data_IF_574452303730
#
_entry.id   IF_574452303730
#
_cell.length_a   1.000
_cell.length_b   1.000
_cell.length_c   1.000
_cell.angle_alpha   90.00
_cell.angle_beta   90.00
_cell.angle_gamma   90.00
#
_symmetry.space_group_name_H-M   'P 1'
#
loop_
_entity.id
_entity.type
_entity.pdbx_description
1 polymer ?
#
# COMPACT_ATOMS: atom_id res chain seq x y z
N UNK A 1 -1.13 8.79 28.62
CA UNK A 1 -1.42 8.99 27.05
C UNK A 1 -2.33 7.20 26.46
N UNK A 2 -3.22 7.10 26.08
CA UNK A 2 -3.69 5.87 25.70
C UNK A 2 -3.39 6.10 24.13
N UNK A 3 -2.03 4.97 23.49
CA UNK A 3 -2.13 4.94 22.43
C UNK A 3 -2.97 3.63 21.65
N UNK A 4 -4.12 4.37 21.05
CA UNK A 4 -5.13 3.53 20.50
C UNK A 4 -4.38 2.85 19.33
N UNK A 5 -3.72 1.00 19.22
CA UNK A 5 -2.98 0.74 18.30
C UNK A 5 -4.39 0.09 17.18
N UNK A 6 -4.46 0.65 15.49
CA UNK A 6 -5.86 0.01 14.72
C UNK A 6 -5.02 -1.42 14.10
N UNK A 7 -5.68 -2.23 14.27
CA UNK A 7 -5.46 -3.76 13.57
C UNK A 7 -6.11 -3.84 12.86
N UNK A 8 -5.84 -3.86 11.53
CA UNK A 8 -6.96 -4.03 9.66
C UNK A 8 -6.09 -5.64 9.38
N UNK A 9 -7.44 -6.79 9.44
CA UNK A 9 -6.92 -7.85 8.24
C UNK A 9 -7.76 -7.84 7.19
N UNK A 10 -6.96 -8.29 6.19
CA UNK A 10 -7.46 -8.01 5.04
C UNK A 10 -6.93 -9.36 4.12
N UNK A 11 -7.51 -9.44 2.64
CA UNK A 11 -6.86 -10.50 1.85
C UNK A 11 -6.27 -9.96 0.86
N UNK A 12 -5.09 -10.17 0.46
CA UNK A 12 -4.16 -9.70 -0.91
C UNK A 12 -4.15 -10.68 -1.87
N UNK A 13 -3.74 -10.22 -3.22
CA UNK A 13 -3.24 -10.90 -4.41
C UNK A 13 -1.99 -9.80 -4.82
N UNK A 14 -1.65 -10.48 -5.43
CA UNK A 14 -0.38 -10.33 -6.59
C UNK A 14 -0.16 -10.75 -7.88
N UNK A 15 -0.79 -9.84 -8.74
CA UNK A 15 -0.47 -10.03 -10.16
C UNK A 15 0.66 -9.23 -11.21
N UNK A 16 1.55 -9.96 -11.04
CA UNK A 16 3.05 -9.14 -11.90
C UNK A 16 3.60 -8.18 -10.69
N UNK A 17 3.52 -7.20 -11.01
CA UNK A 17 3.67 -5.92 -9.64
C UNK A 17 3.22 -5.80 -9.11
N UNK A 18 1.81 -5.76 -9.17
CA UNK A 18 0.77 -5.05 -8.14
C UNK A 18 0.52 -5.87 -7.49
N UNK A 19 0.09 -5.60 -5.76
CA UNK A 19 0.39 -5.96 -5.12
C UNK A 19 -1.90 -5.04 -4.92
N UNK A 20 -2.49 -6.07 -4.76
CA UNK A 20 -3.53 -5.37 -4.17
C UNK A 20 -4.26 -5.55 -2.80
N UNK A 21 -4.41 -4.73 -1.62
CA UNK A 21 -4.69 -4.89 -0.49
C UNK A 21 -6.74 -5.09 -0.81
N UNK A 22 -7.52 -5.51 0.27
CA UNK A 22 -8.47 -5.85 0.28
C UNK A 22 -9.10 -5.70 1.83
N UNK A 23 -9.85 -4.94 2.59
CA UNK A 23 -9.36 -4.50 3.49
C UNK A 23 -11.49 -4.37 3.57
N UNK A 24 -11.91 -5.53 4.08
CA UNK A 24 -13.55 -5.01 3.75
C UNK A 24 -13.92 -4.37 2.43
N UNK A 25 -14.58 -3.57 2.12
CA UNK A 25 -14.83 -2.79 0.79
C UNK A 25 -13.53 -1.75 0.20
N UNK A 26 -12.87 -1.70 1.13
CA UNK A 26 -11.76 -0.74 1.17
C UNK A 26 -10.55 -1.96 -0.36
N UNK A 27 -10.15 -1.22 -1.22
CA UNK A 27 -9.17 -1.49 -2.14
C UNK A 27 -8.01 -0.75 -1.99
N UNK A 28 -6.62 -0.93 -1.70
CA UNK A 28 -5.19 -0.16 -2.25
C UNK A 28 -4.70 -1.01 -2.48
N UNK A 29 -3.87 -0.63 -3.53
CA UNK A 29 -3.50 -0.87 -4.53
C UNK A 29 -1.55 -0.39 -3.92
N UNK A 30 -0.57 -1.45 -4.41
CA UNK A 30 0.58 -1.19 -4.54
C UNK A 30 1.77 -1.61 -5.38
N UNK A 31 2.66 -1.05 -5.91
CA UNK A 31 3.77 -1.20 -6.40
C UNK A 31 5.05 -2.13 -6.08
N UNK A 32 5.16 -3.75 -5.83
CA UNK A 32 5.75 -4.25 -5.29
C UNK A 32 7.30 -4.11 -6.50
N UNK A 33 8.18 -3.24 -5.21
CA UNK A 33 10.14 -2.97 -5.88
C UNK A 33 10.61 -4.52 -5.17
N UNK A 34 11.71 -4.05 -5.32
CA UNK A 34 13.10 -5.20 -4.23
C UNK A 34 12.87 -4.57 -2.94
N UNK A 35 12.55 -4.93 -1.91
CA UNK A 35 12.14 -4.93 -0.46
C UNK A 35 11.60 -3.54 -0.55
N UNK A 36 10.94 -2.81 -1.26
CA UNK A 36 10.09 -1.77 -1.16
C UNK A 36 8.33 -2.42 -1.87
N UNK A 37 7.31 -1.63 -1.33
CA UNK A 37 6.42 -1.36 -1.59
C UNK A 37 5.26 0.01 -1.93
N UNK A 38 5.59 0.51 -2.96
CA UNK A 38 5.01 1.81 -3.64
C UNK A 38 3.54 1.73 -3.66
N UNK A 39 2.60 3.34 -2.39
CA UNK A 39 1.37 3.25 -2.51
C UNK A 39 0.74 3.47 -4.26
N UNK A 40 -0.29 3.34 -5.01
CA UNK A 40 -0.54 3.34 -5.77
C UNK A 40 -1.74 4.43 -5.87
N UNK A 41 -2.33 5.12 -6.55
CA UNK A 41 -3.99 5.28 -6.89
C UNK A 41 -4.91 4.23 -7.24
N UNK A 42 -6.03 4.83 -7.22
CA UNK A 42 -7.21 3.76 -7.86
C UNK A 42 -7.01 3.56 -9.13
N UNK A 43 -6.48 4.11 -10.16
CA UNK A 43 -5.83 4.20 -11.45
C UNK A 43 -4.60 3.42 -11.48
N UNK A 44 -3.97 2.27 -10.42
CA UNK A 44 -2.68 1.74 -10.07
C UNK A 44 -1.75 2.54 -10.59
N UNK A 45 -1.54 4.17 -10.82
CA UNK A 45 -0.73 4.96 -11.55
C UNK A 45 0.05 5.47 -9.68
N UNK A 46 1.13 5.38 -9.97
CA UNK A 46 1.76 6.12 -8.59
C UNK A 46 1.35 7.12 -8.01
N UNK A 47 1.31 7.49 -6.85
CA UNK A 47 1.25 8.35 -6.77
C UNK A 47 2.18 9.84 -6.54
N UNK A 48 2.17 10.91 -7.53
CA UNK A 48 3.03 11.71 -7.91
C UNK A 48 2.63 13.13 -6.72
N UNK A 49 4.16 13.98 -6.73
CA UNK A 49 4.34 15.06 -6.15
C UNK A 49 5.06 14.66 -4.93
N UNK A 50 5.25 16.44 -3.84
CA UNK A 50 6.42 16.57 -2.83
C UNK A 50 6.22 15.12 -1.90
N UNK A 51 4.95 14.74 -2.18
CA UNK A 51 4.57 13.24 -0.70
C UNK A 51 5.22 11.82 -1.05
N UNK A 52 5.57 11.84 -2.55
CA UNK A 52 5.41 10.94 -3.21
C UNK A 52 6.56 9.50 -2.66
N UNK A 53 7.60 10.24 -1.94
CA UNK A 53 8.44 9.40 -1.12
C UNK A 53 7.51 9.17 0.39
N UNK A 54 6.64 9.49 0.81
CA UNK A 54 6.13 8.76 2.12
C UNK A 54 5.29 7.91 1.77
N UNK A 55 5.05 7.69 0.68
CA UNK A 55 3.98 6.51 0.26
C UNK A 55 4.67 5.45 -0.41
N UNK A 56 6.42 5.14 -0.08
CA UNK A 56 6.75 3.93 -0.14
C UNK A 56 6.95 3.54 0.92
N UNK A 57 6.97 2.03 1.18
CA UNK A 57 6.80 1.31 2.68
C UNK A 57 8.46 0.55 2.16
N UNK A 58 9.03 0.64 2.96
CA UNK A 58 10.15 0.00 3.14
C UNK A 58 9.95 -1.84 3.99
N UNK A 59 10.80 -2.58 3.14
CA UNK A 59 10.65 -3.88 4.43
C UNK A 59 11.88 -3.63 5.37
N UNK A 60 10.88 -3.86 6.67
CA UNK A 60 11.85 -3.90 7.92
C UNK A 60 12.77 -5.28 8.09
#
# INVERSE_FOLDING_TARGET
MVINTFKEYGTYSVEGNIMTLINGEDKQYYKVGENTLTALNQDKQAITGELADHYILHKK
#
